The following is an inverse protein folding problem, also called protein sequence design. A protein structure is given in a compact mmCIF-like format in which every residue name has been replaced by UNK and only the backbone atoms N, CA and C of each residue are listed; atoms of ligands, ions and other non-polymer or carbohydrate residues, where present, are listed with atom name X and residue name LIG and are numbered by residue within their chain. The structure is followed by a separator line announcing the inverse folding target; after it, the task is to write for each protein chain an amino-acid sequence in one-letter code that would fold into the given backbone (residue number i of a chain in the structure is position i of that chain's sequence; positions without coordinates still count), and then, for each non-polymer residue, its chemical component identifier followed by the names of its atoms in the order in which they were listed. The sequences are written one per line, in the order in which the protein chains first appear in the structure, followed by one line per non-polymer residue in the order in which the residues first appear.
data_IF_928869610654
#
_entry.id   IF_928869610654
#
_cell.length_a   1.000
_cell.length_b   1.000
_cell.length_c   1.000
_cell.angle_alpha   90.00
_cell.angle_beta   90.00
_cell.angle_gamma   90.00
#
_symmetry.space_group_name_H-M   'P 1'
#
loop_
_entity.id
_entity.type
_entity.pdbx_description
1 polymer ?
#
# COMPACT_ATOMS: atom_id res chain seq x y z
N UNK A 1 2.83 22.76 -5.93
CA UNK A 1 1.26 23.60 -6.16
C UNK A 1 0.80 22.68 -5.09
N UNK A 2 0.49 23.03 -3.85
CA UNK A 2 -0.15 22.15 -2.98
C UNK A 2 -1.64 22.40 -3.73
N UNK A 3 -2.42 21.10 -3.10
CA UNK A 3 -4.01 21.21 -3.58
C UNK A 3 -4.93 21.93 -2.82
N UNK A 4 -5.76 22.67 -3.12
CA UNK A 4 -6.88 23.64 -2.74
C UNK A 4 -7.11 22.99 -1.46
N UNK A 5 -7.21 24.07 -0.20
CA UNK A 5 -8.18 23.38 0.82
C UNK A 5 -9.53 22.47 0.18
N UNK A 6 -9.72 21.38 1.29
CA UNK A 6 -11.02 20.74 0.93
C UNK A 6 -11.68 20.74 2.11
N UNK A 7 -13.12 21.15 2.35
CA UNK A 7 -14.08 20.26 3.52
C UNK A 7 -13.27 19.39 4.68
N UNK A 8 -12.41 18.27 4.28
CA UNK A 8 -11.83 17.13 5.04
C UNK A 8 -10.46 17.52 5.23
N UNK A 9 -9.53 18.57 4.30
CA UNK A 9 -8.30 18.87 4.50
C UNK A 9 -8.20 20.50 4.76
N UNK A 10 -8.78 21.23 5.45
CA UNK A 10 -8.89 22.33 5.61
C UNK A 10 -7.54 23.64 5.77
N UNK A 11 -6.73 22.95 6.49
CA UNK A 11 -5.57 23.44 6.13
C UNK A 11 -4.82 22.67 5.03
N UNK A 12 -4.47 23.61 3.71
CA UNK A 12 -3.71 23.20 2.73
C UNK A 12 -1.87 22.48 3.45
N UNK A 13 -2.31 21.27 2.78
CA UNK A 13 -0.41 20.78 2.88
C UNK A 13 0.19 21.93 2.53
N UNK A 14 1.38 21.81 3.68
CA UNK A 14 1.73 22.55 3.31
C UNK A 14 2.98 22.30 1.93
N UNK A 15 3.00 23.20 0.55
CA UNK A 15 3.43 23.20 -0.42
C UNK A 15 5.35 22.57 -0.26
N UNK A 16 5.35 21.38 -0.88
CA UNK A 16 6.65 20.65 -0.63
C UNK A 16 7.72 21.68 -1.02
N UNK A 17 7.62 22.68 -1.08
CA UNK A 17 8.77 23.52 -2.41
C UNK A 17 8.94 23.13 -3.56
N UNK A 18 9.57 23.62 -4.05
CA UNK A 18 10.03 22.86 -5.41
C UNK A 18 11.17 22.06 -5.30
N UNK A 19 11.45 21.30 -4.01
CA UNK A 19 12.30 20.34 -3.38
C UNK A 19 12.50 19.30 -4.35
N UNK A 20 12.99 18.67 -4.00
CA UNK A 20 13.25 17.41 -4.05
C UNK A 20 12.49 16.13 -3.11
N UNK A 21 12.08 15.36 -3.34
CA UNK A 21 11.02 14.79 -2.23
C UNK A 21 11.65 14.19 -1.45
N UNK A 22 13.58 14.14 -1.51
CA UNK A 22 14.25 13.61 -0.63
C UNK A 22 14.71 14.85 0.49
N UNK A 23 14.40 16.32 0.29
CA UNK A 23 13.75 17.14 1.34
C UNK A 23 12.80 16.81 2.56
N UNK A 24 11.60 16.09 2.49
CA UNK A 24 10.74 15.61 3.29
C UNK A 24 11.45 14.88 4.43
N UNK A 25 11.24 15.33 5.30
CA UNK A 25 12.14 14.60 6.79
C UNK A 25 11.37 12.67 6.81
N UNK A 26 10.40 12.77 6.23
CA UNK A 26 9.56 11.14 6.33
C UNK A 26 9.94 10.35 5.04
N UNK A 27 10.80 11.31 4.09
CA UNK A 27 11.15 10.50 2.71
C UNK A 27 12.26 11.29 2.47
N UNK A 28 13.32 10.75 3.43
CA UNK A 28 14.89 11.62 3.25
C UNK A 28 15.75 10.63 1.35
N UNK A 29 15.04 9.11 1.45
CA UNK A 29 15.45 8.45 0.24
C UNK A 29 14.49 8.80 -0.98
N UNK A 30 13.56 9.62 -1.24
CA UNK A 30 12.33 9.77 -1.96
C UNK A 30 11.07 9.02 -1.55
N UNK A 31 10.43 8.96 -2.85
CA UNK A 31 9.29 7.60 -2.91
C UNK A 31 9.53 6.78 -4.00
N UNK A 32 8.69 5.61 -4.27
CA UNK A 32 8.56 4.79 -5.30
C UNK A 32 6.61 5.07 -5.15
N UNK A 33 6.59 5.05 -6.93
CA UNK A 33 5.05 5.28 -7.37
C UNK A 33 4.41 4.04 -8.12
N UNK A 34 5.26 3.06 -7.95
CA UNK A 34 4.70 1.75 -8.82
C UNK A 34 4.42 0.72 -7.73
N UNK A 35 3.42 0.13 -7.62
CA UNK A 35 3.06 -0.74 -7.28
C UNK A 35 3.90 -2.16 -6.65
N UNK A 36 3.70 -2.91 -6.12
CA UNK A 36 4.56 -3.65 -4.55
C UNK A 36 5.13 -3.62 -3.84
N UNK A 37 4.39 -2.76 -3.02
CA UNK A 37 4.53 -2.42 -1.27
C UNK A 37 3.37 -2.58 -0.47
N UNK A 38 3.97 -2.84 0.51
CA UNK A 38 2.59 -2.79 1.63
C UNK A 38 3.05 -2.57 3.32
N UNK A 39 2.53 -1.78 3.95
CA UNK A 39 2.72 -1.90 5.33
C UNK A 39 2.54 -2.63 6.14
N UNK A 40 3.57 -2.90 7.32
CA UNK A 40 3.47 -4.22 8.42
C UNK A 40 2.80 -3.61 9.57
N UNK A 41 1.79 -3.75 10.24
CA UNK A 41 1.09 -3.88 11.57
C UNK A 41 1.15 -4.67 12.35
N UNK A 42 1.40 -4.30 13.74
CA UNK A 42 0.73 -5.05 14.75
C UNK A 42 -0.46 -4.62 15.16
N UNK A 43 -1.04 -5.40 15.51
CA UNK A 43 -2.66 -4.42 15.72
C UNK A 43 -2.99 -3.65 14.76
N UNK A 44 -3.09 -2.87 15.56
CA UNK A 44 -3.36 -0.96 14.56
C UNK A 44 -2.03 -0.51 14.35
N UNK A 45 -0.67 -0.99 15.49
CA UNK A 45 0.68 -0.34 14.79
C UNK A 45 1.43 -0.16 13.73
N UNK A 46 1.48 0.65 13.13
CA UNK A 46 2.15 0.30 11.89
C UNK A 46 4.12 0.14 12.54
N UNK A 47 4.44 -1.25 11.74
CA UNK A 47 5.68 -1.66 12.59
C UNK A 47 6.67 -1.29 11.11
N UNK A 48 6.63 -1.04 10.22
CA UNK A 48 7.70 -1.14 8.99
C UNK A 48 6.53 -0.96 7.66
N UNK A 49 7.38 -1.52 6.65
CA UNK A 49 6.96 -1.79 5.34
C UNK A 49 7.62 -2.83 4.45
N UNK A 50 7.14 -3.72 3.65
CA UNK A 50 8.03 -4.58 2.49
C UNK A 50 7.51 -4.06 1.41
N UNK A 51 8.74 -4.15 0.43
CA UNK A 51 8.74 -3.73 -0.85
C UNK A 51 9.09 -5.05 -1.74
N UNK A 52 8.38 -5.11 -3.05
CA UNK A 52 9.05 -6.27 -3.73
C UNK A 52 9.73 -5.64 -5.35
N UNK A 53 10.46 -5.85 -6.17
CA UNK A 53 10.35 -5.74 -7.24
C UNK A 53 11.37 -6.35 -7.95
N UNK A 54 10.45 -6.69 -9.59
CA UNK A 54 11.60 -7.26 -10.06
C UNK A 54 10.60 -8.27 -11.27
N UNK A 55 9.20 -8.28 -11.05
CA UNK A 55 8.35 -8.95 -12.17
C UNK A 55 7.41 -7.17 -12.50
N UNK A 56 6.57 -7.97 -13.59
CA UNK A 56 5.09 -7.22 -13.24
C UNK A 56 4.96 -6.15 -12.38
N UNK A 57 4.52 -5.42 -12.24
CA UNK A 57 3.16 -4.74 -11.32
C UNK A 57 2.10 -5.15 -10.47
N UNK A 58 1.50 -5.93 -11.50
CA UNK A 58 0.06 -6.92 -10.41
C UNK A 58 1.40 -7.48 -9.50
N UNK A 59 2.58 -8.31 -10.30
CA UNK A 59 3.16 -9.66 -9.50
C UNK A 59 3.61 -9.01 -8.34
N UNK A 60 4.34 -8.15 -8.37
CA UNK A 60 5.21 -7.04 -7.45
C UNK A 60 4.13 -7.15 -6.20
N UNK A 61 2.76 -6.52 -6.24
CA UNK A 61 1.77 -6.05 -5.47
C UNK A 61 1.15 -7.28 -5.07
N UNK A 62 0.82 -8.06 -5.60
CA UNK A 62 0.58 -9.58 -5.43
C UNK A 62 1.33 -9.82 -4.00
N UNK A 63 2.83 -10.51 -4.59
CA UNK A 63 3.90 -10.65 -3.93
C UNK A 63 3.67 -10.37 -2.48
N UNK A 64 4.12 -8.67 -2.52
CA UNK A 64 3.92 -8.19 -1.74
C UNK A 64 3.19 -8.05 -0.18
N UNK A 65 1.77 -8.61 -0.96
CA UNK A 65 0.56 -8.47 -0.54
C UNK A 65 0.41 -9.79 0.46
N UNK A 66 0.76 -11.07 -0.42
CA UNK A 66 0.74 -12.37 0.27
C UNK A 66 1.43 -12.90 0.81
N UNK A 67 2.85 -12.00 0.76
CA UNK A 67 3.90 -12.58 1.34
C UNK A 67 3.80 -12.22 2.58
N UNK A 68 3.41 -11.03 3.18
CA UNK A 68 2.72 -10.31 4.36
C UNK A 68 1.98 -11.23 5.34
N UNK A 69 0.86 -11.54 4.27
CA UNK A 69 -0.11 -12.49 4.58
C UNK A 69 0.29 -14.09 5.23
N UNK A 70 0.90 -14.59 4.65
CA UNK A 70 1.90 -15.74 5.11
C UNK A 70 3.06 -15.77 6.04
N UNK A 71 3.10 -14.46 5.78
CA UNK A 71 4.23 -14.11 7.14
C UNK A 71 3.26 -14.12 8.39
N UNK A 72 2.53 -13.24 8.08
CA UNK A 72 1.29 -13.34 9.64
C UNK A 72 0.79 -14.87 9.95
N UNK A 73 0.79 -15.50 9.16
CA UNK A 73 0.00 -16.85 9.57
C UNK A 73 1.10 -17.48 9.97
N UNK A 74 2.47 -17.67 9.21
CA UNK A 74 3.50 -18.36 9.91
C UNK A 74 3.66 -17.97 11.65
N UNK A 75 4.06 -16.79 11.69
CA UNK A 75 4.36 -16.12 12.97
C UNK A 75 3.02 -16.00 14.22
N UNK A 76 1.92 -16.88 13.95
CA UNK A 76 0.86 -16.46 14.86
C UNK A 76 0.35 -15.22 14.69
N UNK A 77 0.05 -14.38 13.91
CA UNK A 77 -0.83 -13.16 13.48
C UNK A 77 -0.05 -12.25 14.30
N UNK A 78 1.36 -12.23 14.80
CA UNK A 78 1.95 -11.49 15.34
C UNK A 78 2.74 -10.19 14.25
N UNK A 79 2.32 -10.36 13.05
CA UNK A 79 2.26 -9.08 11.76
C UNK A 79 1.59 -9.46 11.00
N UNK A 80 0.51 -8.35 10.34
CA UNK A 80 -0.64 -8.54 9.41
C UNK A 80 0.03 -7.69 8.48
N UNK A 81 -1.09 -7.91 7.69
CA UNK A 81 -0.94 -6.40 6.45
C UNK A 81 -1.97 -5.45 7.03
N UNK A 82 -2.17 -4.12 6.45
CA UNK A 82 -3.44 -2.96 6.85
C UNK A 82 -4.42 -3.58 7.58
N UNK A 83 -4.80 -2.90 8.97
CA UNK A 83 -6.51 -3.14 9.14
C UNK A 83 -7.18 -2.59 7.58
N UNK A 84 -8.40 -3.01 7.81
CA UNK A 84 -8.83 -2.99 6.33
C UNK A 84 -9.61 -1.64 6.53
N UNK A 85 -10.17 -1.07 8.04
CA UNK A 85 -10.63 0.38 7.93
C UNK A 85 -9.88 1.46 7.61
N UNK A 86 -8.39 1.19 7.79
CA UNK A 86 -7.29 2.55 7.31
C UNK A 86 -6.80 2.05 5.97
N UNK A 87 -6.97 1.14 5.20
CA UNK A 87 -6.10 1.18 4.11
C UNK A 87 -7.14 2.41 3.10
N UNK A 88 -6.39 2.53 1.92
CA UNK A 88 -6.23 3.34 0.80
C UNK A 88 -7.39 3.46 0.38
N UNK A 89 -8.49 1.98 0.60
CA UNK A 89 -9.30 2.06 -0.81
C UNK A 89 -10.48 2.02 0.02
N UNK A 90 -10.87 2.92 1.03
CA UNK A 90 -12.01 3.63 2.07
C UNK A 90 -11.56 4.83 1.37
N UNK A 91 -10.40 5.34 0.59
CA UNK A 91 -10.07 6.86 0.39
C UNK A 91 -11.20 6.75 -0.77
N UNK A 92 -11.71 8.20 -1.30
CA UNK A 92 -12.04 8.35 -2.86
C UNK A 92 -11.76 9.79 -3.21
N UNK A 93 -10.60 9.89 -3.31
CA UNK A 93 -10.68 11.36 -3.48
C UNK A 93 -10.50 11.67 -5.25
N UNK A 94 -11.62 12.71 -5.52
CA UNK A 94 -11.82 13.29 -6.27
C UNK A 94 -12.88 12.24 -7.29
N UNK A 95 -13.99 12.20 -6.29
CA UNK A 95 -14.68 10.46 -6.74
C UNK A 95 -14.35 9.24 -7.44
N UNK A 96 -13.03 8.78 -7.59
CA UNK A 96 -12.24 7.60 -7.62
C UNK A 96 -11.86 7.11 -6.15
N UNK A 97 -12.43 5.82 -5.78
CA UNK A 97 -11.90 4.78 -5.29
C UNK A 97 -10.66 4.45 -5.29
N UNK A 98 -9.85 4.53 -4.44
CA UNK A 98 -8.37 4.52 -4.64
C UNK A 98 -7.99 2.75 -4.25
N UNK A 99 -7.40 2.23 -5.14
CA UNK A 99 -6.69 0.57 -4.80
C UNK A 99 -5.88 0.10 -3.82
N UNK A 100 -5.97 -0.56 -2.96
CA UNK A 100 -5.19 -1.01 -1.84
C UNK A 100 -4.28 -1.88 -2.37
N UNK A 101 -4.71 -3.06 -2.88
CA UNK A 101 -3.45 -3.98 -3.63
C UNK A 101 -4.66 -4.61 -4.65
N UNK A 102 -3.33 -4.42 -6.22
CA UNK A 102 -4.04 -5.32 -7.31
C UNK A 102 -3.39 -6.77 -7.27
N UNK A 103 -3.80 -7.82 -7.36
CA UNK A 103 -3.85 -9.00 -7.67
C UNK A 103 -4.15 -9.43 -8.97
N UNK A 104 -3.26 -10.39 -9.76
CA UNK A 104 -3.42 -10.62 -10.96
C UNK A 104 -5.13 -12.10 -11.20
N UNK A 105 -5.23 -11.98 -12.46
CA UNK A 105 -6.13 -12.64 -12.67
C UNK A 105 -5.01 -14.14 -13.17
N UNK A 106 -5.57 -15.00 -12.72
CA UNK A 106 -4.34 -16.58 -12.74
C UNK A 106 -3.50 -16.22 -12.05
N UNK A 107 -3.37 -15.94 -10.75
CA UNK A 107 -2.02 -15.63 -10.18
C UNK A 107 -0.89 -16.60 -10.20
N UNK A 108 -0.84 -17.71 -10.31
CA UNK A 108 -0.19 -18.87 -9.74
C UNK A 108 -0.21 -19.33 -11.08
N UNK A 109 1.14 -19.93 -11.25
CA UNK A 109 1.67 -21.18 -12.25
C UNK A 109 0.65 -22.69 -11.76
N UNK A 110 0.41 -23.40 -12.85
CA UNK A 110 -0.20 -24.23 -13.13
C UNK A 110 -1.65 -24.67 -12.00
N UNK A 111 -2.21 -23.14 -11.26
CA UNK A 111 -3.18 -23.19 -10.71
C UNK A 111 -4.48 -22.68 -11.54
N UNK A 112 -5.98 -23.02 -11.03
CA UNK A 112 -7.06 -22.40 -11.47
C UNK A 112 -7.53 -21.31 -10.13
N UNK A 113 -7.29 -21.55 -8.97
CA UNK A 113 -7.43 -20.00 -7.94
C UNK A 113 -7.56 -19.39 -9.13
N UNK A 114 -8.29 -18.30 -8.41
CA UNK A 114 -8.66 -16.70 -8.76
C UNK A 114 -9.17 -15.42 -7.47
N UNK A 115 -9.03 -14.74 -7.56
CA UNK A 115 -9.50 -13.79 -6.29
C UNK A 115 -8.74 -13.83 -5.16
N UNK A 116 -7.33 -14.44 -5.02
CA UNK A 116 -6.40 -15.23 -3.90
C UNK A 116 -6.07 -13.87 -2.58
N UNK A 117 -6.64 -12.95 -3.08
CA UNK A 117 -6.35 -11.03 -1.72
C UNK A 117 -7.46 -10.72 -1.30
N UNK A 118 -8.91 -11.65 -1.92
CA UNK A 118 -10.12 -11.29 -1.54
C UNK A 118 -10.50 -11.44 -0.32
N UNK A 119 -10.90 -10.56 0.33
CA UNK A 119 -11.16 -10.57 1.89
C UNK A 119 -10.17 -10.79 2.90
N UNK A 120 -8.69 -10.50 2.58
CA UNK A 120 -7.26 -10.41 3.32
C UNK A 120 -7.27 -9.07 3.26
#
# INVERSE_FOLDING_TARGET
LAPKPTPENPVPLPDIGRGQCTTLPRLPNGIQIFPGSVPIYRGTTLVGGIGVSGDGIDQDDMISFLGLHNAGLALNGSVNNAPKGIRADNLVPSGARLRFVQCPQAPFLNSTEQNVCEGL
#
